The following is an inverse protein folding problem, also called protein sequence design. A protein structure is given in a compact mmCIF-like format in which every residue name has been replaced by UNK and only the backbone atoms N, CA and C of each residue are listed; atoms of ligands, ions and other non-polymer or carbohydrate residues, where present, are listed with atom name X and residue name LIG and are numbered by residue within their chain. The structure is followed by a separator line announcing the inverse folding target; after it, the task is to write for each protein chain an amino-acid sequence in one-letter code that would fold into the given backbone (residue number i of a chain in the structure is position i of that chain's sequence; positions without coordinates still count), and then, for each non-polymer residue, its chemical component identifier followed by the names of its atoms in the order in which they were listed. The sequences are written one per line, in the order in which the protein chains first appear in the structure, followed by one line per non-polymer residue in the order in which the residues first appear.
data_IF_777220076749
#
_entry.id   IF_777220076749
#
_cell.length_a   1.000
_cell.length_b   1.000
_cell.length_c   1.000
_cell.angle_alpha   90.00
_cell.angle_beta   90.00
_cell.angle_gamma   90.00
#
_symmetry.space_group_name_H-M   'P 1'
#
loop_
_entity.id
_entity.type
_entity.pdbx_description
1 polymer ?
#
# COMPACT_ATOMS: atom_id res chain seq x y z
N UNK A 1 19.95 -2.48 5.75
CA UNK A 1 18.78 -2.86 3.99
C UNK A 1 17.76 -1.69 4.63
N UNK A 2 17.13 -1.39 3.76
CA UNK A 2 16.25 -0.15 3.92
C UNK A 2 14.89 -1.12 4.74
N UNK A 3 14.41 -0.62 5.73
CA UNK A 3 13.63 -1.37 6.63
C UNK A 3 12.14 -1.67 5.71
N UNK A 4 11.80 -1.13 5.10
CA UNK A 4 10.56 -1.72 3.83
C UNK A 4 11.07 -2.80 3.29
N UNK A 5 12.09 -3.41 3.26
CA UNK A 5 12.41 -4.86 2.72
C UNK A 5 12.05 -5.81 3.44
N UNK A 6 12.07 -5.38 4.30
CA UNK A 6 12.19 -6.65 5.33
C UNK A 6 10.74 -6.98 5.68
N UNK A 7 9.50 -6.10 4.90
CA UNK A 7 8.15 -6.84 5.24
C UNK A 7 7.97 -7.85 4.24
N UNK A 8 8.75 -7.92 3.38
CA UNK A 8 8.45 -9.18 2.61
C UNK A 8 8.58 -10.58 3.10
N UNK A 9 9.83 -10.89 3.56
CA UNK A 9 10.05 -12.02 4.41
C UNK A 9 8.88 -12.51 5.44
N UNK A 10 8.12 -11.09 6.11
CA UNK A 10 7.29 -11.06 7.44
C UNK A 10 6.13 -11.69 6.95
N UNK A 11 5.58 -10.79 5.42
CA UNK A 11 4.13 -11.23 4.82
C UNK A 11 4.47 -12.60 4.50
N UNK A 12 6.07 -13.36 3.88
CA UNK A 12 5.78 -14.67 3.87
C UNK A 12 5.83 -15.79 4.98
N UNK A 13 6.18 -15.38 6.04
CA UNK A 13 5.84 -16.08 7.11
C UNK A 13 4.42 -16.31 7.14
N UNK A 14 3.38 -15.14 7.14
CA UNK A 14 2.05 -15.51 7.41
C UNK A 14 1.36 -16.02 6.29
N UNK A 15 2.22 -16.05 4.81
CA UNK A 15 1.87 -17.09 3.77
C UNK A 15 2.06 -18.34 3.77
N UNK A 16 3.20 -18.93 4.11
CA UNK A 16 3.46 -20.05 4.52
C UNK A 16 3.50 -20.67 5.87
N UNK A 17 2.48 -20.19 6.36
CA UNK A 17 2.19 -20.82 7.83
C UNK A 17 1.22 -21.57 7.30
N UNK A 18 1.40 -23.33 7.49
CA UNK A 18 0.68 -24.62 7.09
C UNK A 18 -0.42 -24.28 8.02
N UNK A 19 -0.34 -24.65 9.43
CA UNK A 19 -1.22 -24.92 10.73
C UNK A 19 -1.85 -23.23 10.42
N UNK A 20 -3.29 -23.51 10.14
CA UNK A 20 -4.05 -22.61 10.69
C UNK A 20 -4.68 -22.06 11.90
N UNK A 21 -4.24 -22.81 12.86
CA UNK A 21 -4.33 -22.25 14.52
C UNK A 21 -3.74 -21.51 14.98
N UNK A 22 -2.30 -21.41 14.38
CA UNK A 22 -1.19 -20.37 14.45
C UNK A 22 -1.46 -19.15 13.79
N UNK A 23 -2.08 -19.22 12.58
CA UNK A 23 -1.92 -17.78 11.98
C UNK A 23 -2.47 -16.66 12.92
N UNK A 24 -3.49 -16.58 13.48
CA UNK A 24 -3.45 -15.54 14.38
C UNK A 24 -2.39 -15.04 15.37
N UNK A 25 -1.08 -16.10 15.65
CA UNK A 25 0.02 -15.35 15.90
C UNK A 25 0.84 -14.94 15.28
N UNK A 26 1.07 -15.79 13.49
CA UNK A 26 1.88 -15.13 12.59
C UNK A 26 1.57 -13.86 12.57
N UNK A 27 0.02 -13.21 12.06
CA UNK A 27 -0.83 -12.58 12.28
C UNK A 27 -0.20 -10.96 13.38
N UNK A 28 -0.15 -11.97 14.63
CA UNK A 28 0.14 -10.87 15.63
C UNK A 28 1.75 -10.52 15.47
N UNK A 29 2.47 -11.37 15.15
CA UNK A 29 3.65 -11.16 14.97
C UNK A 29 3.88 -9.98 13.80
N UNK A 30 3.65 -10.22 12.49
CA UNK A 30 3.56 -9.07 11.46
C UNK A 30 3.14 -7.78 12.01
N UNK A 31 1.87 -7.83 12.62
CA UNK A 31 1.40 -6.20 13.60
C UNK A 31 2.37 -6.36 14.44
N UNK A 32 2.93 -6.90 15.33
CA UNK A 32 3.88 -6.27 16.17
C UNK A 32 5.17 -5.64 15.13
N UNK A 33 5.82 -6.01 14.32
CA UNK A 33 6.93 -5.58 13.61
C UNK A 33 6.26 -4.08 12.80
N UNK A 34 4.87 -4.36 12.22
CA UNK A 34 4.68 -3.10 11.10
C UNK A 34 2.95 -2.63 12.31
N UNK A 35 3.27 -2.23 13.58
CA UNK A 35 1.85 -1.59 14.02
C UNK A 35 0.88 -0.53 13.08
N UNK A 36 1.46 0.16 12.24
CA UNK A 36 0.99 1.08 11.42
C UNK A 36 -0.11 0.30 9.96
N UNK A 37 0.26 -1.14 10.33
CA UNK A 37 -0.62 -1.80 9.08
C UNK A 37 -2.05 -1.81 9.13
N UNK A 38 -2.47 -1.13 7.99
CA UNK A 38 -4.40 -1.17 7.76
C UNK A 38 -4.68 -2.39 8.49
N UNK A 39 -6.06 -2.62 9.10
CA UNK A 39 -6.97 -4.21 9.13
C UNK A 39 -7.19 -4.24 7.76
N UNK A 40 -7.14 -3.94 7.05
CA UNK A 40 -8.31 -3.99 5.35
C UNK A 40 -6.84 -4.92 4.75
N UNK A 41 -5.60 -4.52 4.95
CA UNK A 41 -4.02 -4.89 4.20
C UNK A 41 -4.24 -6.48 4.31
N UNK A 42 -4.22 -6.58 5.96
CA UNK A 42 -3.95 -7.18 6.84
C UNK A 42 -5.02 -8.27 6.18
N UNK A 43 -6.55 -8.23 6.11
CA UNK A 43 -7.17 -8.72 6.13
C UNK A 43 -7.02 -9.18 4.42
N UNK A 44 -6.85 -8.64 3.29
CA UNK A 44 -6.68 -8.89 1.97
C UNK A 44 -5.18 -9.72 1.62
N UNK A 45 -4.14 -9.92 2.84
CA UNK A 45 -3.13 -10.66 3.01
C UNK A 45 -3.90 -11.88 3.01
N UNK A 46 -4.16 -12.43 4.32
CA UNK A 46 -4.80 -13.36 4.80
C UNK A 46 -5.60 -14.41 3.70
N UNK A 47 -6.34 -13.90 3.13
CA UNK A 47 -7.32 -13.92 2.28
C UNK A 47 -6.15 -14.38 0.80
N UNK A 48 -4.99 -13.84 0.26
CA UNK A 48 -4.25 -14.60 -0.86
C UNK A 48 -3.80 -16.27 -0.07
N UNK A 49 -3.81 -16.24 0.67
CA UNK A 49 -4.29 -17.87 1.04
C UNK A 49 -5.00 -18.89 0.98
N UNK A 50 -5.96 -18.92 0.19
CA UNK A 50 -7.46 -19.09 -0.47
C UNK A 50 -7.89 -20.13 0.45
N UNK A 51 -7.60 -20.63 1.53
CA UNK A 51 -7.75 -21.50 2.58
C UNK A 51 -8.69 -20.87 3.99
N UNK A 52 -8.78 -19.75 3.86
CA UNK A 52 -9.60 -18.44 5.01
C UNK A 52 -10.55 -18.16 4.58
N UNK A 53 -11.48 -17.94 4.63
CA UNK A 53 -12.93 -16.85 4.11
C UNK A 53 -12.48 -16.02 4.72
N UNK A 54 -13.15 -14.98 3.95
CA UNK A 54 -13.20 -13.51 3.69
C UNK A 54 -13.60 -12.74 5.23
N UNK A 55 -14.49 -13.28 6.08
CA UNK A 55 -15.01 -13.24 7.56
C UNK A 55 -14.35 -13.56 8.78
N UNK A 56 -13.53 -14.56 8.40
CA UNK A 56 -12.67 -15.00 9.25
C UNK A 56 -11.36 -15.00 9.17
N UNK A 57 -10.31 -14.08 7.84
CA UNK A 57 -9.30 -13.54 7.72
C UNK A 57 -9.93 -11.99 8.20
N UNK A 58 -10.85 -11.20 8.07
CA UNK A 58 -11.19 -9.81 9.18
C UNK A 58 -11.21 -10.47 10.29
N UNK A 59 -11.82 -11.21 11.17
CA UNK A 59 -11.62 -11.85 12.34
C UNK A 59 -10.24 -11.48 13.04
N UNK A 60 -9.29 -12.27 12.23
CA UNK A 60 -8.49 -12.51 12.87
C UNK A 60 -7.03 -11.18 12.36
N UNK A 61 -7.39 -10.62 11.32
CA UNK A 61 -6.54 -9.44 11.33
C UNK A 61 -7.28 -8.59 12.28
N UNK A 62 -8.56 -8.03 12.70
CA UNK A 62 -9.02 -7.01 13.51
C UNK A 62 -8.67 -7.60 15.19
N UNK A 63 -8.23 -8.66 15.49
CA UNK A 63 -7.55 -9.38 16.79
C UNK A 63 -6.13 -9.52 16.84
N UNK A 64 -5.43 -9.32 15.43
CA UNK A 64 -4.18 -9.27 15.78
C UNK A 64 -3.83 -7.56 15.70
N UNK A 65 -4.85 -6.80 15.55
CA UNK A 65 -4.43 -5.13 15.21
C UNK A 65 -4.74 -4.69 16.84
N UNK A 66 -5.88 -5.18 17.25
CA UNK A 66 -6.56 -5.03 18.63
C UNK A 66 -5.33 -5.57 19.90
N UNK A 67 -4.81 -6.44 19.39
CA UNK A 67 -3.99 -7.12 20.12
C UNK A 67 -2.30 -6.02 20.88
N UNK A 68 -2.02 -5.45 19.49
CA UNK A 68 -1.07 -4.60 19.44
C UNK A 68 -1.41 -3.08 19.53
N UNK A 69 -2.91 -2.66 19.97
CA UNK A 69 -2.65 -1.05 20.55
C UNK A 69 -2.10 -0.53 20.92
N UNK A 70 -1.28 -0.82 21.98
CA UNK A 70 0.05 -0.12 22.98
C UNK A 70 1.32 -0.05 22.20
N UNK A 71 1.31 -0.51 21.11
CA UNK A 71 2.58 -0.77 20.55
C UNK A 71 3.07 0.38 20.09
N UNK A 72 4.76 0.85 20.39
CA UNK A 72 5.35 2.19 19.79
C UNK A 72 4.90 2.51 18.21
N UNK A 73 4.76 3.31 17.64
CA UNK A 73 4.44 3.96 16.43
C UNK A 73 5.78 2.96 15.41
N UNK A 74 5.16 2.16 14.28
CA UNK A 74 6.04 1.70 13.51
C UNK A 74 7.40 2.90 13.03
N UNK A 75 7.62 2.14 11.82
CA UNK A 75 8.81 2.77 11.12
C UNK A 75 8.45 3.62 9.99
N UNK A 76 9.06 5.22 9.65
CA UNK A 76 8.16 6.19 9.22
C UNK A 76 7.91 5.86 7.48
N UNK A 77 8.85 4.97 6.95
CA UNK A 77 9.05 4.27 5.73
C UNK A 77 7.53 3.39 5.26
N UNK A 78 7.57 2.54 6.55
CA UNK A 78 6.32 1.47 6.77
C UNK A 78 4.88 1.95 6.42
N UNK A 79 5.09 3.24 7.41
CA UNK A 79 4.23 4.22 6.97
C UNK A 79 3.11 4.93 6.37
N UNK A 80 4.61 5.29 5.40
CA UNK A 80 3.93 6.32 3.80
C UNK A 80 3.97 4.68 3.35
N UNK A 81 4.53 3.96 2.92
CA UNK A 81 4.28 2.67 2.43
C UNK A 81 2.55 2.47 2.52
N UNK A 82 1.99 2.14 3.57
CA UNK A 82 0.52 2.11 4.23
C UNK A 82 -0.52 3.13 3.80
N UNK A 83 0.72 4.63 3.75
CA UNK A 83 -0.76 5.64 3.19
C UNK A 83 -0.53 5.90 1.70
N UNK A 84 0.07 5.41 0.91
CA UNK A 84 0.82 5.40 -0.54
C UNK A 84 -0.36 4.53 -1.15
N UNK A 85 -0.79 3.17 -0.36
CA UNK A 85 -1.33 2.45 -0.57
C UNK A 85 -3.23 2.63 -0.66
N UNK A 86 -3.36 3.67 0.30
CA UNK A 86 -5.16 3.94 0.97
C UNK A 86 -5.76 4.34 -0.60
N UNK A 87 -7.03 3.38 -0.97
CA UNK A 87 -8.16 3.13 -2.16
C UNK A 87 -8.46 4.75 -1.10
N UNK A 88 -8.58 5.10 -2.30
CA UNK A 88 -8.64 6.93 -2.13
C UNK A 88 -7.66 7.93 -2.34
N UNK A 89 -6.32 7.37 -2.40
CA UNK A 89 -5.16 8.52 -2.86
C UNK A 89 -4.68 8.04 -4.51
N UNK A 90 -5.23 6.84 -4.47
CA UNK A 90 -5.47 6.39 -6.11
C UNK A 90 -6.96 6.74 -6.79
N UNK A 91 -7.44 6.85 -7.38
CA UNK A 91 -8.65 7.33 -8.36
C UNK A 91 -9.85 6.23 -7.79
N UNK A 92 -11.07 6.60 -7.50
CA UNK A 92 -12.37 5.97 -7.63
C UNK A 92 -12.53 5.17 -8.87
N UNK A 93 -11.74 5.27 -9.58
CA UNK A 93 -11.01 4.15 -10.95
C UNK A 93 -9.98 3.65 -10.94
N UNK A 94 -9.89 2.10 -10.52
CA UNK A 94 -9.01 1.53 -9.97
C UNK A 94 -7.59 1.27 -11.20
N UNK A 95 -6.63 1.99 -11.74
CA UNK A 95 -5.88 2.17 -11.68
C UNK A 95 -4.32 2.89 -11.35
N UNK A 96 -3.63 2.14 -10.77
CA UNK A 96 -2.03 2.53 -10.22
C UNK A 96 -1.77 3.41 -11.49
N UNK A 97 -1.19 4.82 -10.70
CA UNK A 97 -0.70 5.89 -11.75
C UNK A 97 -0.55 7.22 -11.63
N UNK A 98 -1.40 7.38 -10.33
CA UNK A 98 -1.98 8.90 -9.81
C UNK A 98 -0.66 9.94 -10.31
N UNK A 99 0.11 9.81 -10.77
CA UNK A 99 1.29 10.72 -11.43
C UNK A 99 1.73 10.52 -12.78
N UNK A 100 1.37 9.74 -13.34
CA UNK A 100 1.63 9.56 -15.08
C UNK A 100 0.68 10.34 -15.92
N UNK A 101 -0.49 10.14 -15.68
CA UNK A 101 -1.62 11.31 -16.93
C UNK A 101 -1.14 12.46 -16.55
N UNK A 102 -1.33 12.99 -15.16
CA UNK A 102 -1.10 14.44 -14.94
C UNK A 102 0.34 15.23 -15.75
N UNK A 103 1.43 14.36 -15.20
CA UNK A 103 2.47 14.50 -15.82
C UNK A 103 2.52 14.65 -17.50
N UNK A 104 1.62 13.58 -17.85
CA UNK A 104 1.74 13.41 -19.69
C UNK A 104 0.63 14.80 -19.56
N UNK A 105 -0.26 15.19 -19.23
CA UNK A 105 -0.87 16.29 -19.54
C UNK A 105 -0.11 17.48 -19.60
N UNK A 106 0.95 17.65 -18.75
CA UNK A 106 1.73 18.92 -18.28
C UNK A 106 2.84 19.03 -19.59
N UNK A 107 3.26 17.88 -20.04
CA UNK A 107 3.98 17.87 -21.21
C UNK A 107 3.34 18.32 -22.45
N UNK A 108 2.72 17.46 -22.67
CA UNK A 108 2.05 17.72 -23.72
C UNK A 108 1.27 19.19 -23.86
N UNK A 109 1.00 19.97 -22.78
CA UNK A 109 0.53 21.37 -22.75
C UNK A 109 1.53 22.48 -22.77
N UNK A 110 2.98 22.15 -22.31
CA UNK A 110 4.12 22.66 -22.63
C UNK A 110 4.38 22.38 -24.41
N UNK A 111 4.45 21.30 -24.71
CA UNK A 111 4.67 21.15 -26.41
C UNK A 111 3.82 22.38 -26.98
N UNK A 112 2.47 21.84 -26.74
CA UNK A 112 1.36 22.81 -27.91
C UNK A 112 1.79 24.25 -27.45
N UNK A 113 2.13 24.62 -26.04
CA UNK A 113 2.23 26.21 -25.94
C UNK A 113 3.35 26.63 -26.52
N UNK A 114 4.69 26.01 -26.42
CA UNK A 114 6.08 25.98 -26.91
C UNK A 114 5.68 26.03 -28.77
N UNK A 115 5.42 25.14 -29.10
CA UNK A 115 4.84 25.21 -30.71
C UNK A 115 3.99 26.75 -31.24
N UNK A 116 3.20 27.30 -30.25
CA UNK A 116 2.03 28.34 -30.30
C UNK A 116 3.04 29.54 -30.05
N UNK A 117 3.93 29.67 -29.74
CA UNK A 117 4.86 30.83 -28.68
C UNK A 117 5.89 31.27 -29.96
N UNK A 118 6.56 30.22 -30.72
CA UNK A 118 7.63 30.79 -31.72
C UNK A 118 7.37 31.39 -32.92
N UNK A 119 5.85 31.87 -33.07
CA UNK A 119 5.35 32.76 -34.15
C UNK A 119 4.97 33.82 -34.01
N UNK A 120 5.92 34.90 -33.30
CA UNK A 120 5.40 36.43 -32.84
C UNK A 120 6.32 37.03 -32.76
N UNK A 121 7.16 37.79 -34.04
CA UNK A 121 8.37 38.39 -33.75
C UNK A 121 9.05 38.81 -34.78
N UNK A 122 9.13 39.09 -35.99
CA UNK A 122 9.03 40.06 -36.62
C UNK A 122 8.60 40.00 -38.15
N UNK A 123 7.72 40.95 -38.49
CA UNK A 123 7.89 41.43 -40.22
C UNK A 123 8.11 42.69 -39.94
N UNK A 124 9.24 43.07 -40.56
CA UNK A 124 8.93 44.54 -40.74
C UNK A 124 8.34 45.26 -41.68
#
# INVERSE_FOLDING_TARGET
MPAIVNILPAIGEVLDLRDKTLLGLEASSLVRKYPDIPVEYLTSLIQIREDIGRAEAKNIAEEAVNNARYHPKGDQDAQKLFQMSKPGLTSKTGRALPALESTMHNMFATIITTTKGGIQGNNK
#
